data_IF_412018473353
#
_entry.id   IF_412018473353
#
_cell.length_a   1.000
_cell.length_b   1.000
_cell.length_c   1.000
_cell.angle_alpha   90.00
_cell.angle_beta   90.00
_cell.angle_gamma   90.00
#
_symmetry.space_group_name_H-M   'P 1'
#
loop_
_entity.id
_entity.type
_entity.pdbx_description
1 polymer ?
#
# COMPACT_ATOMS: atom_id res chain seq x y z
N UNK A 1 -49.60 21.05 -25.39
CA UNK A 1 -48.81 22.04 -26.05
C UNK A 1 -48.90 23.37 -25.76
N UNK A 2 -47.77 24.37 -24.45
CA UNK A 2 -47.35 24.99 -24.38
C UNK A 2 -45.63 25.19 -23.97
N UNK A 3 -44.86 25.79 -24.39
CA UNK A 3 -43.36 25.53 -24.45
C UNK A 3 -43.01 26.24 -22.60
N UNK A 4 -42.26 26.09 -21.98
CA UNK A 4 -41.61 26.81 -21.15
C UNK A 4 -39.89 27.60 -21.46
N UNK A 5 -40.32 28.62 -21.28
CA UNK A 5 -38.74 29.07 -22.20
C UNK A 5 -37.76 28.94 -20.56
N UNK A 6 -36.53 28.81 -20.68
CA UNK A 6 -35.05 28.72 -20.48
C UNK A 6 -35.22 30.10 -20.22
N UNK A 7 -34.68 31.13 -18.90
CA UNK A 7 -33.70 31.93 -18.58
C UNK A 7 -32.86 32.09 -17.10
N UNK A 8 -31.76 32.04 -17.19
CA UNK A 8 -31.05 32.29 -16.50
C UNK A 8 -30.95 32.85 -15.31
N UNK A 9 -30.14 32.42 -14.04
CA UNK A 9 -29.77 32.55 -12.92
C UNK A 9 -27.98 32.50 -13.55
N UNK A 10 -27.05 33.46 -13.46
CA UNK A 10 -25.61 33.77 -13.37
C UNK A 10 -24.75 33.66 -12.30
N UNK A 11 -24.56 32.53 -11.45
CA UNK A 11 -23.96 33.23 -10.50
C UNK A 11 -22.84 32.13 -10.53
N UNK A 12 -21.84 33.83 -10.90
CA UNK A 12 -20.07 33.30 -11.19
C UNK A 12 -19.66 32.47 -9.77
N UNK A 13 -18.59 31.17 -9.47
CA UNK A 13 -17.73 31.02 -8.76
C UNK A 13 -16.80 30.29 -10.45
N UNK A 14 -15.61 31.15 -10.09
CA UNK A 14 -14.72 31.16 -11.03
C UNK A 14 -13.89 29.58 -11.06
N UNK A 15 -13.44 29.43 -12.47
CA UNK A 15 -12.83 28.12 -12.55
C UNK A 15 -11.45 28.23 -11.74
N UNK A 16 -11.06 27.64 -11.23
CA UNK A 16 -9.33 27.49 -11.03
C UNK A 16 -9.48 25.83 -10.26
N UNK A 17 -9.56 24.86 -10.73
CA UNK A 17 -8.55 23.59 -10.04
C UNK A 17 -9.08 22.77 -11.22
N UNK A 18 -8.48 23.18 -11.93
CA UNK A 18 -7.95 21.79 -13.33
C UNK A 18 -6.32 21.24 -13.19
N UNK A 19 -6.43 20.80 -12.08
CA UNK A 19 -5.30 20.06 -11.77
C UNK A 19 -5.49 18.47 -12.79
N UNK A 20 -4.67 18.62 -13.84
CA UNK A 20 -3.79 17.83 -14.84
C UNK A 20 -3.71 16.25 -14.10
N UNK A 21 -5.22 15.79 -14.51
CA UNK A 21 -5.89 14.42 -14.30
C UNK A 21 -4.93 13.16 -15.24
N UNK A 22 -4.02 13.66 -15.57
CA UNK A 22 -2.92 13.18 -16.65
C UNK A 22 -1.62 12.49 -16.29
N UNK A 23 -1.17 13.06 -14.58
CA UNK A 23 0.22 12.39 -13.95
C UNK A 23 -0.38 12.24 -12.49
N UNK A 24 -1.25 11.11 -12.08
CA UNK A 24 -1.45 10.30 -10.85
C UNK A 24 -0.35 9.14 -10.74
N UNK A 25 1.18 9.66 -10.42
CA UNK A 25 1.77 7.95 -9.88
C UNK A 25 0.90 6.95 -9.36
N UNK A 26 1.53 5.80 -9.81
CA UNK A 26 0.22 4.74 -9.04
C UNK A 26 0.47 5.36 -7.74
N UNK A 27 1.86 5.60 -6.59
CA UNK A 27 1.88 6.14 -5.79
C UNK A 27 1.34 6.22 -5.09
N UNK A 28 0.08 7.53 -5.83
CA UNK A 28 -0.94 8.20 -4.99
C UNK A 28 -1.66 7.49 -4.91
N UNK A 29 -2.14 6.38 -5.19
CA UNK A 29 -3.50 4.91 -4.35
C UNK A 29 -3.32 4.65 -4.02
N UNK A 30 -2.46 4.56 -2.86
CA UNK A 30 -1.63 4.03 -1.70
C UNK A 30 -1.28 5.08 -0.64
N UNK A 31 -1.87 4.48 0.52
CA UNK A 31 -1.33 5.81 1.56
C UNK A 31 -0.44 5.55 2.68
N UNK A 32 -0.14 3.61 2.96
CA UNK A 32 0.42 3.15 3.52
C UNK A 32 1.75 2.47 2.88
N UNK A 33 3.10 3.14 3.33
CA UNK A 33 4.23 2.48 2.49
C UNK A 33 5.19 1.54 3.30
N UNK A 34 5.82 0.37 3.14
CA UNK A 34 6.78 -0.46 4.24
C UNK A 34 7.72 -1.29 3.40
N UNK A 35 8.91 -0.64 3.65
CA UNK A 35 10.17 -1.30 2.91
C UNK A 35 10.26 -2.95 3.19
N UNK A 36 10.77 -3.67 2.75
CA UNK A 36 10.73 -5.21 2.46
C UNK A 36 12.33 -5.60 1.73
N UNK A 37 12.92 -5.92 2.80
CA UNK A 37 14.76 -6.41 2.60
C UNK A 37 14.17 -7.75 2.03
N UNK A 38 14.62 -8.23 1.17
CA UNK A 38 14.99 -9.39 0.52
C UNK A 38 15.81 -10.25 0.99
N UNK A 39 15.57 -11.27 1.26
CA UNK A 39 16.64 -12.15 1.76
C UNK A 39 17.11 -13.20 0.69
N UNK A 40 18.28 -13.85 0.62
CA UNK A 40 19.02 -14.91 -0.35
C UNK A 40 17.59 -16.59 -0.04
N UNK A 41 17.28 -16.69 1.01
CA UNK A 41 16.08 -17.57 0.96
C UNK A 41 14.93 -17.23 0.01
N UNK A 42 14.85 -15.86 -0.08
CA UNK A 42 13.25 -15.48 -1.24
C UNK A 42 13.48 -16.08 -2.62
N UNK A 43 14.95 -16.09 -3.35
CA UNK A 43 15.28 -15.96 -4.61
C UNK A 43 15.16 -17.97 -4.80
N UNK A 44 14.50 -17.77 -5.95
CA UNK A 44 14.15 -19.33 -6.57
C UNK A 44 15.56 -20.24 -7.49
N UNK A 45 15.78 -20.81 -7.77
CA UNK A 45 16.43 -21.35 -9.05
C UNK A 45 16.76 -20.35 -10.50
N UNK A 46 15.87 -19.61 -10.24
CA UNK A 46 16.19 -18.70 -11.25
C UNK A 46 16.59 -17.90 -11.13
N UNK A 47 16.74 -17.49 -9.24
CA UNK A 47 17.57 -16.13 -9.26
C UNK A 47 16.22 -14.83 -9.25
N UNK A 48 15.10 -15.20 -9.28
CA UNK A 48 14.41 -14.65 -8.68
C UNK A 48 13.70 -14.79 -7.28
N UNK A 49 12.99 -13.78 -6.84
CA UNK A 49 11.62 -14.02 -6.09
C UNK A 49 11.04 -14.80 -6.15
N UNK A 50 10.48 -15.76 -5.43
CA UNK A 50 9.62 -16.96 -5.71
C UNK A 50 8.50 -16.17 -5.56
N UNK A 51 7.45 -16.51 -6.40
CA UNK A 51 6.32 -16.51 -6.87
C UNK A 51 5.13 -16.39 -5.01
N UNK A 52 5.68 -17.62 -4.74
CA UNK A 52 4.88 -17.97 -3.11
C UNK A 52 5.67 -16.54 -2.14
N UNK A 53 6.63 -16.27 -2.25
CA UNK A 53 7.34 -15.52 -0.85
C UNK A 53 6.51 -13.46 -0.97
N UNK A 54 5.83 -13.83 -2.46
CA UNK A 54 5.01 -12.58 -2.44
C UNK A 54 3.40 -12.44 -1.75
N UNK A 55 2.98 -13.71 -1.53
CA UNK A 55 1.88 -14.17 0.02
C UNK A 55 2.66 -13.85 0.96
N UNK A 56 3.53 -14.23 1.18
CA UNK A 56 4.36 -13.76 2.80
C UNK A 56 4.73 -12.23 3.02
N UNK A 57 5.07 -11.27 1.86
CA UNK A 57 4.89 -10.19 2.01
C UNK A 57 3.94 -9.22 1.89
N UNK A 58 2.52 -9.47 1.28
CA UNK A 58 1.54 -9.22 1.33
C UNK A 58 1.13 -9.54 3.24
N UNK A 59 1.35 -10.27 3.65
CA UNK A 59 1.06 -10.99 4.91
C UNK A 59 1.38 -9.75 6.32
N UNK A 60 2.85 -9.55 5.32
CA UNK A 60 3.62 -8.40 6.40
C UNK A 60 3.12 -7.47 6.59
N UNK A 61 2.90 -6.94 5.30
CA UNK A 61 2.53 -5.60 5.01
C UNK A 61 1.37 -5.05 5.92
N UNK A 62 0.39 -6.30 5.58
CA UNK A 62 -1.25 -6.10 5.92
C UNK A 62 -0.86 -6.30 7.56
N UNK A 63 -0.30 -6.92 7.96
CA UNK A 63 -0.15 -7.56 9.73
C UNK A 63 0.26 -6.39 10.15
N UNK A 64 1.56 -5.71 9.96
CA UNK A 64 2.18 -4.46 10.30
C UNK A 64 1.37 -3.63 10.29
N UNK A 65 0.28 -2.78 9.45
CA UNK A 65 -0.75 -2.06 9.30
C UNK A 65 -1.52 -2.18 10.43
N UNK A 66 -2.54 -3.39 10.56
CA UNK A 66 -3.30 -4.43 11.53
C UNK A 66 -2.82 -3.66 13.24
N UNK A 67 -1.57 -3.98 12.98
CA UNK A 67 -1.17 -3.71 14.33
C UNK A 67 -1.04 -2.83 15.00
N UNK A 68 -0.10 -1.65 14.24
CA UNK A 68 0.79 -0.36 14.71
C UNK A 68 -0.70 0.68 14.28
N UNK A 69 -1.67 0.57 13.44
CA UNK A 69 -2.34 1.64 13.28
C UNK A 69 -3.82 1.39 13.45
N UNK A 70 -3.96 0.30 13.44
CA UNK A 70 -5.69 -0.12 13.20
C UNK A 70 -5.67 -1.03 15.33
N UNK A 71 -4.45 -1.64 15.80
CA UNK A 71 -4.50 -1.92 16.93
C UNK A 71 -5.10 -3.14 17.31
N UNK A 72 -5.08 -4.11 16.11
CA UNK A 72 -4.95 -5.38 16.14
C UNK A 72 -4.05 -6.22 17.09
N UNK A 73 -4.73 -6.58 18.30
CA UNK A 73 -3.63 -7.65 19.36
C UNK A 73 -3.10 -8.98 18.73
N UNK A 74 -2.25 -9.33 19.15
CA UNK A 74 -1.43 -10.48 18.56
C UNK A 74 -1.21 -11.81 19.60
N UNK A 75 -2.23 -10.74 21.39
CA UNK A 75 -2.69 -11.69 21.87
C UNK A 75 -3.97 -12.53 21.54
N UNK A 76 -3.75 -13.68 21.28
CA UNK A 76 -4.80 -14.56 21.35
C UNK A 76 -6.63 -14.54 22.31
N UNK A 77 -5.51 -14.50 23.57
CA UNK A 77 -6.59 -14.70 24.51
C UNK A 77 -7.39 -13.41 25.00
N UNK A 78 -6.66 -11.75 24.90
CA UNK A 78 -7.49 -10.52 25.08
C UNK A 78 -8.13 -10.23 23.96
N UNK A 79 -7.69 -10.43 22.35
CA UNK A 79 -8.28 -9.88 21.21
C UNK A 79 -9.63 -9.74 21.14
N UNK A 80 -9.71 -8.83 20.42
CA UNK A 80 -11.07 -8.22 20.41
C UNK A 80 -11.52 -8.91 19.01
N UNK A 81 -10.85 -9.47 18.14
CA UNK A 81 -10.95 -9.85 16.72
C UNK A 81 -9.58 -11.30 16.05
N UNK A 82 -9.95 -11.95 15.63
CA UNK A 82 -9.04 -13.02 14.75
C UNK A 82 -9.07 -12.54 13.57
N UNK A 83 -7.99 -12.29 12.74
CA UNK A 83 -7.88 -11.81 11.52
C UNK A 83 -6.94 -12.96 10.65
N UNK A 84 -8.17 -13.59 9.69
CA UNK A 84 -7.80 -14.96 9.31
C UNK A 84 -7.79 -14.27 7.31
N UNK A 85 -6.56 -14.66 6.70
CA UNK A 85 -6.37 -14.65 5.53
C UNK A 85 -6.68 -15.61 4.87
N UNK A 86 -7.97 -15.21 4.18
CA UNK A 86 -9.57 -16.67 3.48
C UNK A 86 -8.78 -16.47 1.87
N UNK A 87 -8.27 -15.39 1.05
CA UNK A 87 -8.20 -15.39 0.07
C UNK A 87 -6.88 -14.23 -0.28
N UNK A 88 -5.91 -14.72 -1.13
CA UNK A 88 -4.62 -13.92 -1.77
C UNK A 88 -4.27 -14.45 -3.46
N UNK A 89 -3.99 -13.34 -4.01
CA UNK A 89 -3.66 -13.22 -5.49
C UNK A 89 -2.74 -12.63 -5.70
N UNK A 90 -1.78 -13.03 -6.91
CA UNK A 90 -0.79 -11.46 -7.01
C UNK A 90 -0.80 -11.78 -8.56
N UNK A 91 -0.53 -10.48 -8.82
CA UNK A 91 -0.56 -9.95 -10.37
C UNK A 91 0.89 -9.96 -10.63
N UNK A 92 1.70 -10.57 -11.52
CA UNK A 92 3.38 -10.38 -11.65
C UNK A 92 3.39 -9.88 -12.91
N UNK A 93 4.40 -8.57 -12.84
CA UNK A 93 4.46 -7.82 -14.17
C UNK A 93 6.09 -8.07 -14.54
N UNK A 94 6.85 -7.91 -13.04
CA UNK A 94 8.31 -8.26 -12.95
C UNK A 94 8.74 -8.81 -12.12
N UNK A 95 9.67 -9.12 -11.73
CA UNK A 95 10.24 -10.41 -11.23
C UNK A 95 11.39 -9.45 -10.13
N UNK A 96 11.31 -9.61 -8.74
CA UNK A 96 12.50 -8.97 -8.25
C UNK A 96 13.87 -10.03 -7.90
N UNK A 97 14.74 -9.41 -7.26
CA UNK A 97 15.97 -10.20 -6.98
C UNK A 97 16.78 -9.92 -5.84
N UNK A 98 16.94 -10.96 -5.05
CA UNK A 98 17.98 -9.87 -3.65
C UNK A 98 19.64 -9.94 -4.38
N UNK A 99 20.28 -8.93 -3.67
CA UNK A 99 19.61 -7.86 -2.54
C UNK A 99 18.95 -6.79 -2.83
N UNK A 100 17.84 -6.52 -3.06
CA UNK A 100 16.84 -5.38 -3.22
C UNK A 100 15.67 -4.94 -2.23
N UNK A 101 15.77 -3.62 -1.98
CA UNK A 101 14.14 -3.35 -0.76
C UNK A 101 13.22 -2.31 -1.46
N UNK A 102 12.32 -3.59 -1.67
CA UNK A 102 10.97 -3.31 -2.28
C UNK A 102 10.43 -2.39 -1.27
N UNK A 103 10.01 -1.69 -2.04
CA UNK A 103 8.74 -0.98 -1.58
C UNK A 103 7.36 -0.93 -1.83
N UNK A 104 6.19 -1.71 -0.44
CA UNK A 104 5.38 -2.09 -0.42
C UNK A 104 4.35 -0.97 -0.48
N UNK A 105 3.33 -0.52 -0.92
CA UNK A 105 2.30 0.30 -0.95
C UNK A 105 0.88 -0.57 -0.65
N UNK A 106 0.55 0.01 0.93
CA UNK A 106 -0.80 -0.45 0.90
C UNK A 106 -2.12 0.49 0.52
N UNK A 107 -3.43 -0.21 0.12
CA UNK A 107 -4.40 0.59 0.12
C UNK A 107 -6.06 -0.77 0.40
N UNK A 108 -6.96 -0.05 1.06
CA UNK A 108 -8.26 -1.10 1.00
C UNK A 108 -9.01 -0.28 -0.28
N UNK A 109 -9.45 -1.74 -0.85
CA UNK A 109 -10.50 -1.53 -1.97
C UNK A 109 -11.81 -1.46 -1.34
N UNK A 110 -12.14 -2.56 -0.26
CA UNK A 110 -13.57 -2.92 0.03
C UNK A 110 -13.37 -3.03 1.74
N UNK A 111 -14.43 -2.33 2.27
CA UNK A 111 -14.19 -3.60 3.83
C UNK A 111 -16.02 -3.62 3.80
N UNK A 112 -16.39 -4.95 4.36
CA UNK A 112 -17.26 -5.25 4.36
C UNK A 112 -18.01 -5.22 5.98
N UNK A 113 -18.61 -6.15 6.38
CA UNK A 113 -19.48 -6.61 7.61
C UNK A 113 -17.99 -7.28 8.68
N UNK A 114 -17.11 -8.19 8.06
CA UNK A 114 -16.55 -8.77 8.62
C UNK A 114 -15.31 -9.12 7.64
N UNK A 115 -15.29 -8.47 6.63
CA UNK A 115 -14.49 -9.26 5.35
C UNK A 115 -13.11 -7.47 4.72
N UNK A 116 -11.91 -6.99 4.76
CA UNK A 116 -11.68 -6.70 4.13
C UNK A 116 -10.44 -6.73 2.91
N UNK A 117 -11.18 -6.20 2.18
CA UNK A 117 -10.37 -6.72 0.69
C UNK A 117 -8.65 -5.83 0.34
N UNK A 118 -7.98 -5.66 0.54
CA UNK A 118 -7.11 -5.28 -0.03
C UNK A 118 -6.52 -4.88 -1.01
N UNK A 119 -5.53 -4.22 -1.41
CA UNK A 119 -4.15 -3.60 -3.05
C UNK A 119 -3.05 -3.88 -1.81
N UNK A 120 -2.10 -4.65 -2.04
CA UNK A 120 -0.70 -4.55 -1.85
C UNK A 120 -0.02 -4.44 -3.29
N UNK A 121 0.56 -2.95 -3.56
CA UNK A 121 1.26 -2.79 -4.61
C UNK A 121 3.07 -3.17 -4.00
N UNK A 122 3.82 -3.92 -4.84
CA UNK A 122 5.32 -3.64 -5.13
C UNK A 122 5.92 -2.83 -6.26
N UNK A 123 6.99 -1.87 -5.46
CA UNK A 123 7.54 -1.42 -5.87
C UNK A 123 9.02 -1.52 -6.00
N UNK A 124 9.57 -1.22 -7.27
CA UNK A 124 10.97 -2.26 -7.77
C UNK A 124 12.34 -0.38 -7.42
N UNK A 125 13.07 -1.13 -6.65
CA UNK A 125 14.03 0.56 -6.40
C UNK A 125 14.70 0.97 -7.59
N UNK A 126 15.22 2.09 -7.86
CA UNK A 126 15.89 2.17 -9.13
C UNK A 126 17.48 2.51 -9.00
N UNK A 127 17.64 2.02 -7.16
CA UNK A 127 19.08 1.83 -7.10
C UNK A 127 19.61 0.26 -7.62
N UNK A 128 20.57 -0.01 -9.04
CA UNK A 128 21.29 -0.71 -9.14
C UNK A 128 22.13 -1.47 -8.49
N UNK A 129 22.08 -2.57 -6.99
CA UNK A 129 22.45 -3.08 -6.62
C UNK A 129 23.79 -3.77 -6.58
N UNK A 130 24.06 -3.85 -8.43
CA UNK A 130 25.21 -4.56 -8.25
C UNK A 130 26.45 -3.25 -8.79
N UNK A 131 26.11 -2.23 -9.34
CA UNK A 131 26.89 -1.04 -9.49
C UNK A 131 27.13 -0.61 -7.74
N UNK A 132 26.23 -0.58 -6.96
CA UNK A 132 26.16 0.24 -5.60
C UNK A 132 27.19 -0.85 -5.02
N UNK A 133 27.17 -2.04 -5.03
CA UNK A 133 28.03 -2.94 -4.60
C UNK A 133 29.67 -2.55 -4.82
N UNK A 134 29.48 -2.70 -6.27
CA UNK A 134 31.30 -2.23 -6.73
C UNK A 134 31.36 -1.18 -6.52
N UNK A 135 30.72 0.13 -6.28
CA UNK A 135 31.16 1.19 -6.04
C UNK A 135 31.69 1.40 -4.13
N UNK A 136 30.43 0.92 -3.30
CA UNK A 136 31.09 0.54 -2.00
C UNK A 136 32.42 -0.54 -1.83
N UNK A 137 32.47 -0.97 -2.65
CA UNK A 137 34.07 -1.78 -2.46
C UNK A 137 34.98 -1.15 -2.91
N UNK A 138 34.83 0.10 -3.59
CA UNK A 138 36.18 1.02 -4.03
C UNK A 138 35.52 2.63 -3.43
N UNK A 139 35.17 2.84 -2.65
CA UNK A 139 34.82 4.08 -2.39
C UNK A 139 33.89 4.28 -0.79
N UNK A 140 34.41 5.22 0.08
CA UNK A 140 33.37 5.65 1.33
C UNK A 140 32.60 6.66 0.64
N UNK A 141 31.72 6.06 -0.05
CA UNK A 141 30.38 7.26 -0.91
C UNK A 141 29.78 7.58 0.07
N UNK A 142 29.39 8.74 0.65
CA UNK A 142 27.76 9.79 0.64
C UNK A 142 27.00 9.29 0.61
N UNK A 143 26.61 8.26 -0.02
CA UNK A 143 25.38 8.06 -0.40
C UNK A 143 24.56 7.38 0.66
N UNK A 144 23.57 8.34 1.11
CA UNK A 144 22.37 8.47 2.11
C UNK A 144 21.41 6.77 1.78
N UNK A 145 21.13 6.14 2.41
CA UNK A 145 20.08 4.89 2.54
C UNK A 145 19.03 6.10 1.98
N UNK A 146 18.63 5.27 0.96
CA UNK A 146 16.76 5.91 0.59
C UNK A 146 16.07 5.81 1.44
N UNK A 147 15.73 4.69 2.67
CA UNK A 147 14.52 4.92 3.39
C UNK A 147 15.12 5.90 4.62
N UNK A 148 16.17 6.28 4.74
CA UNK A 148 16.37 7.14 5.81
C UNK A 148 15.57 8.76 5.24
N UNK A 149 16.32 8.97 3.91
CA UNK A 149 15.93 10.39 3.24
C UNK A 149 14.13 10.51 2.93
N UNK A 150 13.52 9.02 2.59
CA UNK A 150 12.34 9.23 2.96
C UNK A 150 11.93 8.68 4.45
N UNK A 151 12.47 8.91 5.38
CA UNK A 151 11.58 8.73 6.45
C UNK A 151 11.30 7.50 6.64
N UNK A 152 10.99 6.71 6.27
CA UNK A 152 10.52 5.46 6.88
C UNK A 152 11.09 4.35 7.94
N UNK A 153 10.21 4.52 8.68
CA UNK A 153 11.10 3.41 9.67
C UNK A 153 10.73 1.82 9.64
N UNK A 154 10.72 1.29 10.85
CA UNK A 154 10.66 -0.25 11.08
C UNK A 154 8.91 -0.19 10.98
N UNK A 155 8.09 0.80 10.94
CA UNK A 155 6.69 0.78 11.17
C UNK A 155 6.19 1.25 9.79
N UNK A 156 6.79 1.06 8.54
CA UNK A 156 6.49 2.01 7.92
C UNK A 156 5.99 3.21 7.63
N UNK A 157 5.16 3.92 6.88
CA UNK A 157 5.11 5.35 6.43
C UNK A 157 3.69 5.32 6.17
N UNK A 158 2.75 6.27 7.07
CA UNK A 158 1.23 6.20 6.41
C UNK A 158 1.44 7.92 6.04
N UNK A 159 1.39 8.10 4.75
CA UNK A 159 1.29 8.90 4.31
C UNK A 159 -0.48 9.70 4.46
N UNK A 160 -0.35 11.15 5.07
CA UNK A 160 -1.23 12.14 5.49
C UNK A 160 -1.51 12.93 4.48
N UNK A 161 -2.47 13.30 4.00
CA UNK A 161 -2.86 14.39 3.03
C UNK A 161 -1.74 15.37 2.77
N UNK A 162 -1.35 15.76 3.80
CA UNK A 162 -0.53 17.17 3.63
C UNK A 162 0.94 16.76 3.23
N UNK A 163 1.87 15.48 2.65
CA UNK A 163 2.60 14.93 2.33
C UNK A 163 3.19 14.75 0.68
N UNK A 164 2.98 15.77 -0.18
CA UNK A 164 3.24 15.69 -1.61
C UNK A 164 4.77 15.47 -1.95
N UNK A 165 5.14 16.28 -0.76
CA UNK A 165 6.89 16.18 -1.65
C UNK A 165 7.56 14.74 -1.54
N UNK A 166 6.87 13.94 -0.14
CA UNK A 166 7.10 12.48 -0.07
C UNK A 166 6.74 11.69 -1.01
N UNK A 167 5.98 12.11 -1.46
CA UNK A 167 5.52 11.18 -2.79
C UNK A 167 6.56 11.00 -3.82
N UNK A 168 6.99 12.73 -3.68
CA UNK A 168 7.80 13.06 -5.22
C UNK A 168 9.31 12.47 -4.94
N UNK A 169 9.99 12.02 -3.32
CA UNK A 169 10.76 11.61 -3.10
C UNK A 169 10.94 10.12 -3.47
N UNK A 170 9.37 9.25 -3.09
CA UNK A 170 9.61 7.83 -3.21
C UNK A 170 9.86 7.94 -4.98
N UNK A 171 9.33 8.66 -5.93
CA UNK A 171 9.56 8.68 -7.33
C UNK A 171 10.59 8.92 -7.69
N UNK A 172 11.76 9.32 -6.99
CA UNK A 172 13.12 9.66 -7.09
C UNK A 172 14.24 8.18 -7.29
N UNK A 173 12.98 7.50 -6.02
CA UNK A 173 13.42 6.17 -5.54
C UNK A 173 13.63 4.99 -6.07
N UNK A 174 12.01 5.41 -6.21
CA UNK A 174 11.23 3.71 -6.84
C UNK A 174 10.89 3.76 -7.83
N UNK A 175 10.41 3.25 -8.78
CA UNK A 175 9.66 2.82 -9.73
C UNK A 175 8.02 2.97 -9.76
N UNK A 176 7.39 3.99 -10.19
CA UNK A 176 6.11 4.42 -10.16
C UNK A 176 4.87 3.28 -10.28
N UNK A 177 5.39 2.34 -11.29
CA UNK A 177 4.19 1.31 -11.83
C UNK A 177 4.85 -0.32 -10.92
N UNK A 178 3.46 -0.57 -10.44
CA UNK A 178 4.23 -1.75 -9.29
C UNK A 178 4.34 -2.94 -10.17
N UNK A 179 5.61 -3.49 -10.08
CA UNK A 179 6.31 -5.00 -10.58
C UNK A 179 5.45 -5.95 -9.85
N UNK A 180 4.73 -6.10 -8.98
CA UNK A 180 3.67 -7.05 -8.57
C UNK A 180 2.63 -6.47 -7.69
N UNK A 181 1.78 -6.30 -7.66
CA UNK A 181 0.31 -6.42 -6.86
C UNK A 181 -0.75 -7.32 -6.43
N UNK A 182 -0.52 -7.29 -5.23
CA UNK A 182 -0.97 -8.54 -4.48
C UNK A 182 -2.85 -8.10 -4.23
N UNK A 183 -3.66 -9.07 -3.88
CA UNK A 183 -4.72 -8.57 -3.47
C UNK A 183 -5.58 -9.72 -2.27
N UNK A 184 -4.80 -9.54 -1.04
CA UNK A 184 -5.61 -10.19 -0.14
C UNK A 184 -6.56 -9.75 0.81
N UNK A 185 -7.33 -10.78 1.41
CA UNK A 185 -8.43 -10.42 1.77
C UNK A 185 -8.54 -11.33 3.27
N UNK A 186 -8.88 -10.24 4.29
CA UNK A 186 -8.93 -11.14 5.30
C UNK A 186 -10.59 -11.03 6.08
N UNK A 187 -10.91 -12.13 6.58
CA UNK A 187 -11.61 -12.14 7.42
C UNK A 187 -12.14 -12.31 9.01
N UNK A 188 -12.34 -11.49 9.84
CA UNK A 188 -12.42 -11.25 11.06
C UNK A 188 -13.10 -11.54 11.71
N UNK A 189 -12.85 -12.58 12.39
CA UNK A 189 -13.52 -13.42 13.14
C UNK A 189 -13.30 -13.49 15.03
N UNK A 190 -14.76 -13.59 15.44
CA UNK A 190 -14.90 -13.49 17.21
C UNK A 190 -14.37 -14.79 17.57
N UNK A 191 -13.25 -14.25 18.14
CA UNK A 191 -12.53 -15.70 19.27
C UNK A 191 -13.04 -16.66 19.82
N UNK A 192 -13.95 -16.21 20.70
CA UNK A 192 -14.92 -17.16 21.49
C UNK A 192 -16.20 -17.78 21.11
N UNK A 193 -16.95 -17.18 19.55
CA UNK A 193 -17.48 -18.31 19.09
C UNK A 193 -16.91 -18.74 17.39
N UNK A 194 -15.73 -18.29 17.16
CA UNK A 194 -15.09 -18.98 15.90
C UNK A 194 -15.91 -18.35 14.67
N UNK A 195 -16.99 -17.42 14.76
CA UNK A 195 -17.81 -17.12 13.64
C UNK A 195 -17.41 -15.91 13.39
N UNK A 196 -17.57 -15.37 11.72
CA UNK A 196 -17.39 -13.98 11.36
C UNK A 196 -18.11 -12.79 11.85
N UNK A 197 -17.36 -11.80 12.72
CA UNK A 197 -17.78 -10.47 13.50
C UNK A 197 -18.86 -10.41 12.67
N UNK A 198 -20.29 -9.71 13.29
CA UNK A 198 -21.39 -8.70 12.31
C UNK A 198 -20.91 -7.37 12.19
N UNK A 199 -20.26 -6.72 12.50
CA UNK A 199 -19.25 -5.59 12.45
C UNK A 199 -17.81 -5.74 12.98
N UNK A 200 -16.89 -4.81 12.13
CA UNK A 200 -16.04 -4.45 12.77
C UNK A 200 -15.17 -3.38 13.80
N UNK A 201 -14.88 -3.70 14.69
CA UNK A 201 -14.67 -2.95 15.66
C UNK A 201 -14.37 -1.61 15.46
N UNK A 202 -14.66 -0.36 16.34
CA UNK A 202 -14.57 0.94 15.56
C UNK A 202 -12.87 1.41 15.32
N UNK A 203 -12.22 0.96 16.52
CA UNK A 203 -10.56 0.90 16.06
C UNK A 203 -9.97 0.15 15.10
N UNK A 204 -10.32 -0.75 14.44
CA UNK A 204 -10.02 -1.45 13.46
C UNK A 204 -10.40 -0.68 12.38
N UNK A 205 -12.13 -0.59 12.27
CA UNK A 205 -12.76 0.63 10.95
C UNK A 205 -12.07 2.20 10.59
N UNK A 206 -12.12 2.68 11.61
CA UNK A 206 -10.91 4.03 11.66
C UNK A 206 -9.71 4.07 11.09
N UNK A 207 -8.92 2.70 11.68
CA UNK A 207 -7.75 2.63 11.01
C UNK A 207 -7.73 2.22 9.48
N UNK A 208 -8.49 1.46 9.49
CA UNK A 208 -8.48 0.96 7.95
C UNK A 208 -9.58 1.83 6.93
N UNK A 209 -9.87 3.36 7.60
CA UNK A 209 -10.36 4.04 6.94
C UNK A 209 -9.12 5.08 6.08
N UNK A 210 -8.48 4.88 6.91
CA UNK A 210 -7.28 6.09 6.54
C UNK A 210 -6.27 5.47 5.57
N UNK A 211 -6.21 4.33 5.02
CA UNK A 211 -5.95 3.56 3.39
C UNK A 211 -6.47 3.53 2.76
N UNK A 212 -8.38 3.70 2.49
CA UNK A 212 -9.21 3.30 1.45
C UNK A 212 -8.81 4.14 0.36
N UNK A 213 -8.78 3.18 -0.72
CA UNK A 213 -8.69 3.56 -1.87
C UNK A 213 -9.36 4.32 -2.55
N UNK A 214 -9.77 5.76 -2.56
CA UNK A 214 -10.57 6.64 -3.34
C UNK A 214 -11.02 6.13 -4.92
N UNK A 215 -11.88 5.38 -5.09
CA UNK A 215 -12.42 4.47 -6.60
C UNK A 215 -12.89 5.91 -7.24
N UNK A 216 -12.17 6.43 -8.50
CA UNK A 216 -12.31 7.42 -9.40
C UNK A 216 -14.32 7.07 -10.35
N UNK A 217 -14.52 5.97 -10.02
CA UNK A 217 -15.48 5.81 -10.11
C UNK A 217 -16.96 6.31 -9.55
N UNK A 218 -16.94 7.11 -8.22
CA UNK A 218 -18.24 7.38 -7.47
C UNK A 218 -17.98 9.40 -7.67
N UNK A 219 -17.74 9.73 -8.98
CA UNK A 219 -18.65 10.91 -9.40
C UNK A 219 -19.64 10.61 -10.74
N UNK A 220 -20.31 10.45 -10.20
CA UNK A 220 -22.28 10.51 -10.74
C UNK A 220 -22.47 12.10 -11.02
#
# INVERSE_FOLDING_TARGET
MRPFRNLFYLGKYCNKLSVDIRMQSNFSKYRYFLPIQTRCADNDYYGHVNNSQYHFYCDTVVNTYLIWYCGLSTDRVNTTALAYMIQTQCIYKKPFIFPQVILAGLGVKKVGKSSVHYEVAFFEPKIDYNIAMEEKRHAESNNHDPLLILGIGSQGLLVTENKVDVLKDMERHYHTEPSVTGFPVHVFVDPKTQRPLKCLPNHLASGLDKVFMMDKASKL
#
